data_IF_808286808704
#
_entry.id   IF_808286808704
#
_cell.length_a   1.000
_cell.length_b   1.000
_cell.length_c   1.000
_cell.angle_alpha   90.00
_cell.angle_beta   90.00
_cell.angle_gamma   90.00
#
_symmetry.space_group_name_H-M   'P 1'
#
loop_
_entity.id
_entity.type
_entity.pdbx_description
1 polymer ?
#
# COMPACT_ATOMS: atom_id res chain seq x y z
N UNK A 1 -4.93 18.06 9.96
CA UNK A 1 -4.13 17.27 9.60
C UNK A 1 -2.36 18.09 8.65
N UNK A 2 -1.55 17.77 8.43
CA UNK A 2 -1.15 17.87 7.96
C UNK A 2 -1.50 18.65 6.20
N UNK A 3 -0.97 19.56 5.64
CA UNK A 3 -1.39 19.93 4.58
C UNK A 3 -0.88 19.03 3.24
N UNK A 4 -0.31 18.21 3.18
CA UNK A 4 0.33 17.22 2.58
C UNK A 4 0.66 15.73 2.68
N UNK A 5 0.73 14.57 1.55
CA UNK A 5 1.29 13.37 1.87
C UNK A 5 2.44 13.45 2.99
N UNK A 6 1.63 12.50 4.07
CA UNK A 6 3.51 12.11 4.98
C UNK A 6 5.06 12.25 4.67
N UNK A 7 5.19 11.95 3.35
CA UNK A 7 6.49 11.29 2.79
C UNK A 7 7.14 12.19 1.20
N UNK A 8 7.96 12.17 0.94
CA UNK A 8 8.73 13.06 0.22
C UNK A 8 7.80 12.47 -1.20
N UNK A 9 8.08 13.41 -2.16
CA UNK A 9 7.87 12.49 -3.61
C UNK A 9 8.89 11.65 -3.70
N UNK A 10 10.27 11.83 -3.71
CA UNK A 10 11.20 10.63 -4.18
C UNK A 10 11.01 9.65 -3.53
N UNK A 11 10.44 9.40 -2.36
CA UNK A 11 10.11 8.16 -1.58
C UNK A 11 8.87 7.50 -2.07
N UNK A 12 7.80 8.38 -2.93
CA UNK A 12 7.00 7.65 -3.55
C UNK A 12 7.32 7.10 -4.75
N UNK A 13 7.83 8.02 -5.65
CA UNK A 13 8.38 7.44 -6.90
C UNK A 13 9.67 5.97 -6.66
N UNK A 14 10.40 5.91 -5.36
CA UNK A 14 11.05 4.66 -5.47
C UNK A 14 10.19 3.71 -4.76
N UNK A 15 9.33 3.96 -4.24
CA UNK A 15 7.60 2.72 -4.07
C UNK A 15 7.35 2.50 -5.40
N UNK A 16 6.92 2.84 -6.24
CA UNK A 16 6.54 2.53 -8.01
C UNK A 16 7.15 2.24 -8.65
N UNK A 17 8.73 2.32 -8.55
CA UNK A 17 9.99 1.78 -9.61
C UNK A 17 10.00 0.57 -8.47
N UNK A 18 10.46 0.09 -7.86
CA UNK A 18 10.61 -0.78 -6.58
C UNK A 18 9.28 -2.09 -6.90
N UNK A 19 8.12 -1.21 -6.73
CA UNK A 19 6.65 -2.13 -6.87
C UNK A 19 7.02 -2.61 -8.47
N UNK A 20 6.63 -1.54 -9.66
CA UNK A 20 6.72 -2.40 -10.81
C UNK A 20 7.90 -3.41 -11.17
N UNK A 21 9.34 -3.71 -10.39
CA UNK A 21 10.30 -4.36 -10.69
C UNK A 21 9.62 -5.73 -10.21
N UNK A 22 9.41 -5.64 -8.87
CA UNK A 22 8.39 -6.84 -7.68
C UNK A 22 7.70 -7.19 -8.62
N UNK A 23 6.18 -6.76 -9.85
CA UNK A 23 5.78 -7.15 -10.51
C UNK A 23 5.99 -7.98 -11.54
N UNK A 24 7.01 -8.06 -12.04
CA UNK A 24 7.39 -8.92 -13.10
C UNK A 24 8.23 -10.16 -12.84
N UNK A 25 7.28 -10.79 -13.16
CA UNK A 25 7.61 -12.35 -12.45
C UNK A 25 8.58 -13.26 -14.20
N UNK A 26 8.51 -12.29 -15.09
CA UNK A 26 9.31 -13.17 -16.06
C UNK A 26 10.82 -12.89 -15.94
N UNK A 27 11.41 -12.27 -14.72
CA UNK A 27 12.89 -12.24 -14.63
C UNK A 27 13.49 -13.47 -13.80
N UNK A 28 13.70 -14.42 -13.85
CA UNK A 28 14.53 -15.02 -13.53
C UNK A 28 15.90 -14.26 -12.96
N UNK A 29 16.19 -13.83 -11.51
CA UNK A 29 17.37 -13.51 -11.33
C UNK A 29 17.35 -12.41 -10.04
N UNK A 30 17.95 -12.93 -9.07
CA UNK A 30 18.44 -11.87 -8.26
C UNK A 30 17.58 -10.51 -7.04
N UNK A 31 17.16 -11.43 -6.22
CA UNK A 31 16.86 -10.03 -5.26
C UNK A 31 18.31 -8.79 -4.82
N UNK A 32 18.28 -7.71 -5.60
CA UNK A 32 19.00 -6.95 -5.28
C UNK A 32 17.31 -5.73 -4.77
N UNK A 33 16.88 -5.55 -3.54
CA UNK A 33 17.86 -6.08 -2.19
C UNK A 33 17.15 -5.14 -1.38
N UNK A 34 16.93 -3.54 -1.61
CA UNK A 34 16.67 -2.58 -0.48
C UNK A 34 15.29 -2.55 -0.67
N UNK A 35 14.95 -2.84 0.33
CA UNK A 35 12.96 -2.45 0.37
C UNK A 35 13.10 -1.05 0.90
N UNK A 36 12.32 -0.55 -0.03
CA UNK A 36 12.22 0.97 0.33
C UNK A 36 11.50 1.61 1.71
N UNK A 37 12.50 2.47 2.46
CA UNK A 37 12.17 2.58 3.59
C UNK A 37 10.75 3.00 4.12
N UNK A 38 10.16 3.97 2.76
CA UNK A 38 8.78 4.69 2.93
C UNK A 38 7.97 3.26 3.39
N UNK A 39 8.13 1.67 3.08
CA UNK A 39 7.32 0.57 3.63
C UNK A 39 7.67 0.46 5.18
N UNK A 40 8.37 0.55 5.75
CA UNK A 40 8.54 1.02 7.02
C UNK A 40 7.63 1.74 7.63
N UNK A 41 8.03 2.93 6.99
CA UNK A 41 7.59 4.07 7.65
C UNK A 41 5.78 4.08 7.19
N UNK A 42 4.73 3.74 6.32
CA UNK A 42 3.61 3.05 6.39
C UNK A 42 3.38 1.99 7.40
N UNK A 43 4.27 0.91 7.77
CA UNK A 43 3.80 0.01 8.74
C UNK A 43 3.77 -1.21 7.63
N UNK A 44 4.11 -1.31 6.76
CA UNK A 44 4.29 -2.39 5.52
C UNK A 44 6.00 -3.47 5.61
N UNK A 45 5.50 -4.67 5.49
CA UNK A 45 6.59 -5.79 5.22
C UNK A 45 6.17 -5.33 3.70
N UNK A 46 7.12 -5.09 2.68
CA UNK A 46 7.54 -5.96 1.15
C UNK A 46 6.46 -7.23 0.60
N UNK A 47 6.04 -8.07 1.50
CA UNK A 47 5.46 -9.09 1.09
C UNK A 47 4.25 -8.87 1.53
N UNK A 48 4.29 -8.15 2.72
CA UNK A 48 2.34 -7.73 2.69
C UNK A 48 2.27 -6.65 1.84
N UNK A 49 3.57 -5.57 1.44
CA UNK A 49 3.06 -4.74 0.07
C UNK A 49 2.24 -5.72 -1.19
N UNK A 50 3.73 -6.26 -1.60
CA UNK A 50 2.88 -6.92 -2.99
C UNK A 50 1.87 -7.90 -2.80
N UNK A 51 1.56 -8.58 -2.03
CA UNK A 51 0.21 -9.06 -1.68
C UNK A 51 -0.83 -8.49 -1.71
N UNK A 52 -0.69 -7.42 -1.24
CA UNK A 52 -1.88 -6.38 -0.84
C UNK A 52 -2.20 -5.38 -2.47
N UNK A 53 -0.89 -5.12 -2.98
CA UNK A 53 -0.59 -4.50 -4.64
C UNK A 53 -1.44 -4.57 -5.34
N UNK A 54 -1.36 -6.43 -5.63
CA UNK A 54 -1.86 -7.21 -6.74
C UNK A 54 -4.10 -6.71 -6.63
N UNK A 55 -4.52 -6.33 -5.45
CA UNK A 55 -5.88 -6.21 -5.11
C UNK A 55 -6.02 -4.51 -5.22
N UNK A 56 -5.32 -4.01 -4.79
CA UNK A 56 -5.11 -2.17 -5.25
C UNK A 56 -5.58 -1.76 -6.41
N UNK A 57 -5.84 -2.27 -6.77
CA UNK A 57 -6.30 -1.49 -8.69
C UNK A 57 -8.26 -2.06 -8.47
N UNK A 58 -8.57 -2.99 -7.47
CA UNK A 58 -10.05 -3.91 -7.35
C UNK A 58 -10.17 -3.54 -5.94
N UNK A 59 -11.37 -1.97 -6.01
CA UNK A 59 -11.93 -1.64 -5.02
C UNK A 59 -11.65 -0.08 -4.62
N UNK A 60 -12.88 0.44 -3.93
CA UNK A 60 -12.98 1.45 -3.95
C UNK A 60 -12.10 2.33 -2.03
N UNK A 61 -12.10 1.79 -1.18
CA UNK A 61 -11.61 1.56 -0.02
C UNK A 61 -10.22 0.26 0.10
N UNK A 62 -9.04 0.88 0.73
CA UNK A 62 -7.92 -0.27 0.82
C UNK A 62 -7.52 0.51 2.54
N UNK A 63 -7.50 -0.85 3.33
CA UNK A 63 -6.94 -0.38 4.72
C UNK A 63 -7.39 -1.45 6.12
N UNK A 64 -7.22 -1.39 7.41
CA UNK A 64 -7.42 -2.31 7.97
C UNK A 64 -9.01 -2.04 8.29
N UNK A 65 -10.06 -2.88 8.93
CA UNK A 65 -10.73 -3.10 9.21
C UNK A 65 -11.81 -1.78 10.27
N UNK A 66 -10.69 -1.71 11.01
CA UNK A 66 -10.52 -0.50 12.25
C UNK A 66 -10.73 0.81 11.66
N UNK A 67 -9.76 1.15 10.57
CA UNK A 67 -8.91 2.30 9.90
C UNK A 67 -10.58 2.94 8.71
N UNK A 68 -10.83 1.32 8.03
CA UNK A 68 -12.06 1.80 7.30
C UNK A 68 -13.18 2.11 8.10
N UNK A 69 -13.45 1.44 9.12
CA UNK A 69 -14.96 2.02 10.24
C UNK A 69 -14.72 3.42 10.46
N UNK A 70 -13.61 3.79 10.70
CA UNK A 70 -13.23 5.20 11.11
C UNK A 70 -13.48 5.92 10.16
N UNK A 71 -13.01 5.92 8.75
CA UNK A 71 -13.32 6.47 7.85
C UNK A 71 -14.72 6.69 6.96
N UNK A 72 -15.18 5.73 7.19
CA UNK A 72 -16.84 5.44 6.70
C UNK A 72 -17.71 6.84 6.68
N UNK A 73 -17.98 7.09 8.35
CA UNK A 73 -18.57 8.65 8.05
C UNK A 73 -17.60 10.17 7.47
N UNK A 74 -16.36 10.12 7.34
CA UNK A 74 -15.67 10.87 6.77
C UNK A 74 -15.75 10.90 5.29
N UNK A 75 -16.18 9.80 5.16
CA UNK A 75 -16.09 9.82 3.01
C UNK A 75 -17.97 9.94 3.01
N UNK A 76 -18.88 9.94 3.61
CA UNK A 76 -20.25 10.07 3.38
C UNK A 76 -20.97 8.12 2.95
N UNK A 77 -20.04 7.29 3.45
CA UNK A 77 -20.02 6.03 3.44
C UNK A 77 -20.96 5.40 4.39
N UNK A 78 -21.63 4.12 4.23
CA UNK A 78 -21.92 3.63 5.29
C UNK A 78 -22.19 2.17 5.27
N UNK A 79 -21.31 1.46 4.01
CA UNK A 79 -20.72 0.31 3.63
C UNK A 79 -19.26 -0.45 3.31
N UNK A 80 -18.68 -1.27 4.05
CA UNK A 80 -17.75 -1.40 3.62
C UNK A 80 -17.02 -1.88 2.58
N UNK A 81 -16.58 -1.27 1.31
CA UNK A 81 -16.18 -1.70 0.16
C UNK A 81 -14.80 -1.63 -0.38
N UNK A 82 -14.54 -2.48 -0.59
CA UNK A 82 -12.90 -2.70 -1.21
C UNK A 82 -11.98 -3.73 -0.32
N UNK A 83 -11.01 -3.88 -0.37
CA UNK A 83 -9.97 -4.84 0.40
C UNK A 83 -9.53 -4.27 1.30
N UNK A 84 -9.48 -5.20 2.04
CA UNK A 84 -9.35 -5.32 3.42
C UNK A 84 -7.83 -5.98 3.93
N UNK A 85 -6.77 -4.76 4.13
CA UNK A 85 -5.54 -5.03 4.94
C UNK A 85 -5.97 -5.95 6.26
N UNK A 86 -5.09 -7.49 6.19
CA UNK A 86 -5.62 -8.17 7.46
C UNK A 86 -4.65 -7.49 8.23
N UNK A 87 -5.18 -7.61 9.29
CA UNK A 87 -4.52 -6.81 10.69
C UNK A 87 -3.71 -7.60 11.53
N UNK A 88 -1.75 -7.67 11.28
CA UNK A 88 -0.96 -8.06 11.93
C UNK A 88 -1.29 -7.61 13.35
#
# INVERSE_FOLDING_TARGET
>A
MPDGLPFRLMDYLELVDWTGRQSRDDKRGHIDGKEPEILKRLGFDSAQWLANYKHAEKGSMIGTESSIKVALPLLGRKRLCGFRIPAG
#
